data_IF_224746002406
#
_entry.id   IF_224746002406
#
_cell.length_a   1.000
_cell.length_b   1.000
_cell.length_c   1.000
_cell.angle_alpha   90.00
_cell.angle_beta   90.00
_cell.angle_gamma   90.00
#
_symmetry.space_group_name_H-M   'P 1'
#
loop_
_entity.id
_entity.type
_entity.pdbx_description
1 polymer ?
#
# COMPACT_ATOMS: atom_id res chain seq x y z
N UNK A 1 -9.30 14.42 -24.03
CA UNK A 1 -9.94 14.45 -22.81
C UNK A 1 -11.33 13.49 -22.62
N UNK A 2 -11.40 12.41 -23.27
CA UNK A 2 -11.80 11.37 -22.64
C UNK A 2 -11.80 10.68 -21.20
N UNK A 3 -10.31 10.55 -21.94
CA UNK A 3 -9.99 9.48 -20.51
C UNK A 3 -9.84 10.27 -18.97
N UNK A 4 -9.57 11.17 -19.14
CA UNK A 4 -9.57 12.07 -17.65
C UNK A 4 -10.53 11.83 -16.68
N UNK A 5 -11.93 11.85 -17.92
CA UNK A 5 -13.72 11.52 -16.99
C UNK A 5 -13.22 10.35 -16.52
N UNK A 6 -12.61 9.09 -17.43
CA UNK A 6 -13.03 8.04 -16.78
C UNK A 6 -11.83 7.42 -15.72
N UNK A 7 -10.71 8.42 -15.60
CA UNK A 7 -10.07 8.13 -14.50
C UNK A 7 -10.97 8.62 -13.08
N UNK A 8 -11.76 9.63 -12.94
CA UNK A 8 -11.98 10.40 -11.72
C UNK A 8 -13.63 9.09 -11.90
N UNK A 9 -14.32 9.01 -12.88
CA UNK A 9 -15.05 8.14 -12.83
C UNK A 9 -14.62 6.42 -11.83
N UNK A 10 -13.16 5.89 -11.94
CA UNK A 10 -12.88 4.99 -11.72
C UNK A 10 -12.60 5.31 -9.72
N UNK A 11 -11.85 6.02 -9.74
CA UNK A 11 -11.64 6.52 -8.54
C UNK A 11 -12.55 6.95 -7.51
N UNK A 12 -13.71 7.40 -7.97
CA UNK A 12 -14.95 7.65 -7.51
C UNK A 12 -15.14 5.83 -6.97
N UNK A 13 -15.41 5.63 -8.06
CA UNK A 13 -16.33 3.75 -7.21
C UNK A 13 -14.84 3.04 -6.40
N UNK A 14 -13.70 3.21 -6.63
CA UNK A 14 -12.87 2.83 -5.29
C UNK A 14 -13.23 3.33 -4.09
N UNK A 15 -13.50 5.00 -4.01
CA UNK A 15 -13.75 5.22 -3.19
C UNK A 15 -14.92 4.67 -2.40
N UNK A 16 -16.21 4.93 -3.39
CA UNK A 16 -17.16 4.49 -2.94
C UNK A 16 -17.59 3.27 -2.28
N UNK A 17 -16.23 2.05 -2.83
CA UNK A 17 -16.02 0.42 -2.43
C UNK A 17 -15.59 0.53 -0.79
N UNK A 18 -14.53 1.35 -0.98
CA UNK A 18 -13.84 1.51 0.19
C UNK A 18 -14.30 1.77 1.26
N UNK A 19 -15.38 2.57 1.14
CA UNK A 19 -16.24 3.41 1.81
C UNK A 19 -17.34 2.55 2.55
N UNK A 20 -17.86 1.63 1.85
CA UNK A 20 -18.83 0.05 1.85
C UNK A 20 -18.29 -0.29 2.76
N UNK A 21 -16.75 -1.18 2.33
CA UNK A 21 -16.14 -1.94 2.87
C UNK A 21 -15.45 -1.33 4.58
N UNK A 22 -15.46 -0.32 4.64
CA UNK A 22 -15.11 0.09 5.99
C UNK A 22 -15.88 0.97 6.72
N UNK A 23 -17.46 0.82 6.62
CA UNK A 23 -18.03 1.31 7.28
C UNK A 23 -18.88 0.86 8.67
N UNK A 24 -18.90 1.61 9.76
CA UNK A 24 -18.78 1.13 10.98
C UNK A 24 -17.74 0.72 11.56
N UNK A 25 -16.58 0.74 11.11
CA UNK A 25 -15.26 0.60 11.40
C UNK A 25 -14.37 1.80 12.32
N UNK A 26 -14.14 1.25 13.48
CA UNK A 26 -13.33 2.16 14.39
C UNK A 26 -11.92 2.77 12.95
N UNK A 27 -11.38 3.92 13.65
CA UNK A 27 -10.34 4.56 13.13
C UNK A 27 -8.87 2.89 12.82
N UNK A 28 -8.92 2.87 14.09
CA UNK A 28 -7.95 1.33 14.38
C UNK A 28 -8.26 0.19 13.41
N UNK A 29 -9.09 0.01 13.57
CA UNK A 29 -10.04 -1.66 12.98
C UNK A 29 -9.71 -0.81 11.32
N UNK A 30 -9.57 -0.11 10.63
CA UNK A 30 -9.47 0.31 9.88
C UNK A 30 -8.00 0.93 9.16
N UNK A 31 -7.67 1.20 9.99
CA UNK A 31 -5.99 1.19 9.28
C UNK A 31 -5.56 -0.44 9.58
N UNK A 32 -6.08 -1.52 10.46
CA UNK A 32 -5.02 -2.37 10.69
C UNK A 32 -6.27 -3.01 9.49
N UNK A 33 -6.94 -3.04 9.09
CA UNK A 33 -7.58 -3.72 7.97
C UNK A 33 -6.81 -3.00 6.42
N UNK A 34 -6.46 -1.35 6.12
CA UNK A 34 -5.46 -0.92 4.82
C UNK A 34 -4.23 -1.83 5.35
N UNK A 35 -3.86 -2.21 6.26
CA UNK A 35 -2.39 -2.28 6.44
C UNK A 35 -2.32 -3.45 6.06
N UNK A 36 -3.22 -4.32 6.05
CA UNK A 36 -3.24 -6.48 5.42
C UNK A 36 -3.48 -6.30 3.99
N UNK A 37 -4.55 -5.32 3.67
CA UNK A 37 -4.68 -5.27 2.12
C UNK A 37 -3.27 -4.82 1.03
N UNK A 38 -2.53 -4.11 2.06
CA UNK A 38 -1.10 -3.48 1.05
C UNK A 38 -0.03 -4.72 1.51
N UNK A 39 -0.12 -5.40 2.78
CA UNK A 39 0.92 -6.27 2.88
C UNK A 39 1.00 -7.57 1.87
N UNK A 40 -0.93 -7.69 1.47
CA UNK A 40 -0.81 -9.09 0.73
C UNK A 40 -0.71 -8.78 -0.93
N UNK A 41 -1.25 -7.41 -1.14
CA UNK A 41 -0.81 -7.00 -1.90
C UNK A 41 0.78 -6.44 -2.75
N UNK A 42 1.50 -6.26 -2.00
CA UNK A 42 3.03 -6.36 -1.96
C UNK A 42 3.42 -8.07 -1.77
N UNK A 43 2.69 -8.88 -1.24
CA UNK A 43 3.33 -10.39 -1.34
C UNK A 43 2.95 -11.15 -2.70
N UNK A 44 1.63 -10.48 -3.32
CA UNK A 44 0.91 -11.16 -4.37
C UNK A 44 2.50 -10.38 -5.70
N UNK A 45 2.53 -9.07 -5.72
CA UNK A 45 3.20 -8.46 -6.80
C UNK A 45 4.66 -8.89 -6.42
N UNK A 46 5.30 -9.26 -5.62
CA UNK A 46 6.61 -10.07 -5.45
C UNK A 46 6.83 -11.61 -5.98
N UNK A 47 6.07 -12.02 -5.69
CA UNK A 47 5.21 -13.63 -5.82
C UNK A 47 5.48 -13.34 -7.73
N UNK A 48 5.40 -12.48 -7.66
CA UNK A 48 4.71 -12.65 -9.42
C UNK A 48 5.90 -12.30 -10.43
N UNK A 49 7.17 -11.13 -9.05
CA UNK A 49 8.40 -10.40 -9.98
C UNK A 49 9.49 -10.46 -9.13
N UNK A 50 9.81 -11.67 -9.36
CA UNK A 50 11.09 -12.51 -8.85
C UNK A 50 12.21 -11.44 -8.58
N UNK A 51 12.32 -10.68 -9.82
CA UNK A 51 13.77 -9.22 -10.03
C UNK A 51 12.91 -7.93 -8.72
N UNK A 52 11.89 -7.98 -8.35
CA UNK A 52 11.51 -6.72 -7.23
C UNK A 52 11.73 -7.51 -5.82
N UNK A 53 11.47 -8.74 -6.00
CA UNK A 53 11.79 -9.40 -4.59
C UNK A 53 13.54 -9.55 -4.38
N UNK A 54 14.16 -9.76 -5.33
CA UNK A 54 15.62 -9.28 -5.14
C UNK A 54 15.89 -8.39 -4.76
N UNK A 55 15.36 -7.13 -5.18
CA UNK A 55 15.76 -5.55 -5.49
C UNK A 55 15.41 -5.22 -3.74
N UNK A 56 14.09 -5.93 -3.22
CA UNK A 56 13.63 -5.30 -2.04
C UNK A 56 14.24 -5.69 -1.03
N UNK A 57 14.51 -7.22 -1.33
CA UNK A 57 15.67 -8.30 -0.14
C UNK A 57 17.12 -7.07 0.23
N UNK A 58 17.78 -6.82 -0.78
CA UNK A 58 18.94 -6.30 -0.93
C UNK A 58 18.56 -4.66 -0.23
N UNK A 59 17.92 -3.47 -0.52
CA UNK A 59 17.41 -2.62 0.38
C UNK A 59 17.41 -2.36 1.72
N UNK A 60 16.59 -3.96 2.14
CA UNK A 60 16.27 -4.13 3.51
C UNK A 60 17.35 -4.28 3.92
N UNK A 61 18.38 -4.94 3.34
CA UNK A 61 19.84 -5.13 4.50
C UNK A 61 20.30 -4.12 4.41
N UNK A 62 20.45 -3.16 3.04
CA UNK A 62 20.70 -1.76 3.56
C UNK A 62 20.36 -0.64 4.28
N UNK A 63 19.30 -0.91 4.51
CA UNK A 63 18.65 -0.39 5.76
C UNK A 63 18.77 -0.08 7.04
N UNK A 64 19.03 -1.86 7.15
CA UNK A 64 19.77 -2.39 8.34
C UNK A 64 21.26 -2.13 8.73
N UNK A 65 22.03 -1.67 7.84
CA UNK A 65 23.08 -0.97 8.16
C UNK A 65 23.69 0.46 8.00
N UNK A 66 22.84 1.47 7.78
CA UNK A 66 22.53 2.46 8.54
C UNK A 66 21.32 3.04 9.07
N UNK A 67 21.76 3.01 10.29
CA UNK A 67 21.11 3.24 11.19
C UNK A 67 20.70 5.19 11.50
N UNK A 68 20.20 5.34 10.29
CA UNK A 68 20.15 6.97 9.94
C UNK A 68 19.31 7.10 11.23
N UNK A 69 19.76 8.38 11.41
CA UNK A 69 19.11 9.35 12.61
C UNK A 69 17.62 9.21 12.80
N UNK A 70 16.95 8.47 13.49
CA UNK A 70 15.24 9.24 13.31
C UNK A 70 15.61 9.78 14.26
N UNK A 71 15.26 11.64 14.05
CA UNK A 71 15.17 12.60 14.78
C UNK A 71 14.47 12.81 15.50
N UNK A 72 15.09 13.11 16.90
CA UNK A 72 13.93 13.63 18.31
C UNK A 72 13.88 14.90 17.95
N UNK A 73 12.56 14.93 18.06
CA UNK A 73 12.11 16.49 17.74
C UNK A 73 10.26 16.65 17.60
#
# INVERSE_FOLDING_TARGET
MKSDFKVLEWLRDVRDRQAAETDGMSAKARFEHDRRMARDAVRAFLKKHPEARRAAGQRLHSVAEDPGEYGSG
#
